data_IF_497311283604
#
_entry.id   IF_497311283604
#
_cell.length_a   1.000
_cell.length_b   1.000
_cell.length_c   1.000
_cell.angle_alpha   90.00
_cell.angle_beta   90.00
_cell.angle_gamma   90.00
#
_symmetry.space_group_name_H-M   'P 1'
#
loop_
_entity.id
_entity.type
_entity.pdbx_description
1 polymer ?
#
# COMPACT_ATOMS: atom_id res chain seq x y z
N UNK A 1 35.34 -10.80 -0.74
CA UNK A 1 35.36 -10.18 0.52
C UNK A 1 33.57 -10.55 1.21
N UNK A 2 34.17 -10.98 2.33
CA UNK A 2 32.88 -11.89 3.42
C UNK A 2 31.96 -9.85 3.70
N UNK A 3 30.67 -10.06 3.33
CA UNK A 3 29.27 -9.16 3.24
C UNK A 3 29.75 -9.08 4.58
N UNK A 4 29.70 -7.63 5.13
CA UNK A 4 29.30 -7.44 6.83
C UNK A 4 28.12 -6.38 6.62
N UNK A 5 27.28 -6.80 7.88
CA UNK A 5 25.99 -5.75 8.17
C UNK A 5 26.00 -5.38 9.60
N UNK A 6 26.37 -4.25 9.68
CA UNK A 6 26.48 -4.06 11.25
C UNK A 6 24.95 -3.92 11.88
N UNK A 7 25.27 -4.28 13.24
CA UNK A 7 23.57 -4.10 13.78
C UNK A 7 23.71 -2.43 14.20
N UNK A 8 22.37 -2.30 14.37
CA UNK A 8 22.13 -0.59 14.62
C UNK A 8 21.52 -0.50 16.16
N UNK A 9 20.79 0.54 16.26
CA UNK A 9 19.97 0.35 17.53
C UNK A 9 18.51 1.02 16.69
N UNK A 10 17.74 0.43 16.88
CA UNK A 10 16.09 0.66 16.14
C UNK A 10 15.25 0.38 17.22
N UNK A 11 14.48 1.32 17.22
CA UNK A 11 13.30 1.59 18.29
C UNK A 11 13.65 1.33 20.23
N UNK A 12 15.15 1.57 19.98
CA UNK A 12 15.82 1.11 21.58
C UNK A 12 16.83 0.04 21.97
N UNK A 13 17.12 -1.12 20.47
CA UNK A 13 17.13 -2.49 20.83
C UNK A 13 18.49 -2.25 19.22
N UNK A 14 19.52 -2.56 20.23
CA UNK A 14 20.41 -3.22 18.48
C UNK A 14 19.79 -4.62 18.21
N UNK A 15 19.39 -4.57 16.85
CA UNK A 15 18.90 -5.52 16.06
C UNK A 15 19.87 -5.68 14.45
N UNK A 16 20.12 -6.30 13.77
CA UNK A 16 20.23 -6.11 12.22
C UNK A 16 19.33 -5.04 12.02
N UNK A 17 19.77 -4.50 10.61
CA UNK A 17 19.14 -3.24 9.93
C UNK A 17 18.19 -3.51 9.21
N UNK A 18 17.20 -5.10 9.31
CA UNK A 18 16.57 -5.29 8.59
C UNK A 18 15.59 -5.11 8.82
N UNK A 19 14.39 -4.73 7.35
CA UNK A 19 12.74 -4.73 8.39
C UNK A 19 11.97 -4.98 7.51
N UNK A 20 10.79 -5.93 7.94
CA UNK A 20 9.63 -6.25 7.05
C UNK A 20 8.87 -5.10 7.03
N UNK A 21 8.64 -4.92 5.71
CA UNK A 21 8.12 -3.48 5.43
C UNK A 21 6.11 -3.80 5.86
N UNK A 22 5.49 -3.15 6.10
CA UNK A 22 4.11 -2.86 6.31
C UNK A 22 3.51 -3.31 5.72
N UNK A 23 2.26 -4.53 5.28
CA UNK A 23 1.78 -4.22 3.68
C UNK A 23 0.23 -4.94 4.39
N UNK A 24 -0.61 -3.54 3.76
CA UNK A 24 -2.27 -3.66 4.28
C UNK A 24 -2.89 -5.08 3.89
N UNK A 25 -4.19 -4.67 4.76
CA UNK A 25 -5.15 -6.01 4.54
C UNK A 25 -4.41 -6.94 4.85
N UNK A 26 -3.63 -7.50 5.64
CA UNK A 26 -3.82 -9.13 5.97
C UNK A 26 -2.25 -9.58 5.45
N UNK A 27 -1.47 -8.61 4.46
CA UNK A 27 -0.21 -9.43 3.74
C UNK A 27 0.76 -9.03 4.50
N UNK A 28 0.58 -8.94 5.86
CA UNK A 28 1.87 -8.67 6.75
C UNK A 28 1.05 -8.85 7.96
N UNK A 29 1.69 -10.08 8.76
CA UNK A 29 0.06 -10.50 9.83
C UNK A 29 2.16 -10.41 11.05
N UNK A 30 1.11 -10.75 12.30
CA UNK A 30 1.53 -10.63 13.36
C UNK A 30 2.49 -11.95 13.30
N UNK A 31 1.81 -13.25 12.44
CA UNK A 31 3.23 -14.51 12.39
C UNK A 31 4.62 -14.03 11.37
N UNK A 32 4.18 -13.39 10.31
CA UNK A 32 5.65 -13.00 9.42
C UNK A 32 6.08 -11.94 9.95
N UNK A 33 5.86 -11.03 11.07
CA UNK A 33 6.42 -10.03 11.54
C UNK A 33 7.18 -10.40 12.83
N UNK A 34 6.45 -10.96 13.74
CA UNK A 34 7.03 -11.92 14.72
C UNK A 34 8.16 -12.70 14.57
N UNK A 35 7.93 -13.15 13.13
CA UNK A 35 9.12 -14.62 12.42
C UNK A 35 10.11 -13.70 12.32
N UNK A 36 10.33 -12.51 11.82
CA UNK A 36 11.27 -11.33 11.37
C UNK A 36 11.86 -10.60 12.44
N UNK A 37 10.86 -10.50 14.01
CA UNK A 37 11.79 -10.06 14.81
C UNK A 37 12.37 -11.28 15.68
N UNK A 38 11.93 -12.41 15.44
CA UNK A 38 13.03 -13.38 15.95
C UNK A 38 13.88 -14.25 15.49
N UNK A 39 14.44 -14.02 14.39
CA UNK A 39 15.21 -13.59 13.28
C UNK A 39 16.20 -12.07 13.52
N UNK A 40 16.07 -11.65 14.69
CA UNK A 40 17.11 -10.43 14.86
C UNK A 40 16.69 -9.13 14.20
N UNK A 41 15.57 -9.10 13.31
CA UNK A 41 15.43 -7.85 12.44
C UNK A 41 14.23 -7.06 13.08
N UNK A 42 13.50 -6.63 12.32
CA UNK A 42 12.35 -5.50 12.88
C UNK A 42 10.93 -6.14 11.95
N UNK A 43 10.06 -6.67 11.97
CA UNK A 43 8.74 -7.08 11.40
C UNK A 43 7.45 -6.00 11.84
N UNK A 44 7.44 -5.86 10.63
CA UNK A 44 5.80 -4.95 10.70
C UNK A 44 4.41 -5.44 10.37
N UNK A 45 3.89 -5.61 10.91
CA UNK A 45 2.38 -6.18 11.09
C UNK A 45 1.85 -4.66 10.76
N UNK A 46 0.51 -5.40 9.83
CA UNK A 46 -0.10 -3.62 8.99
C UNK A 46 -1.14 -4.02 9.96
N UNK A 47 -1.87 -2.85 10.48
CA UNK A 47 -2.84 -2.22 11.33
C UNK A 47 -4.47 -2.01 10.35
N UNK A 48 -3.71 -1.39 9.15
CA UNK A 48 -4.78 -1.62 7.89
C UNK A 48 -5.45 -2.61 7.75
N UNK A 49 -6.91 -2.41 8.23
CA UNK A 49 -7.87 -3.60 8.42
C UNK A 49 -7.19 -4.84 8.39
N UNK A 50 -6.69 -5.10 9.41
CA UNK A 50 -6.00 -6.21 9.73
C UNK A 50 -6.67 -7.23 10.25
N UNK A 51 -6.73 -8.35 10.07
CA UNK A 51 -7.27 -9.84 10.02
C UNK A 51 -7.03 -10.22 11.66
N UNK A 52 -8.11 -10.46 12.29
CA UNK A 52 -8.26 -11.01 14.15
C UNK A 52 -8.72 -11.96 13.84
N UNK A 53 -8.03 -12.80 14.80
CA UNK A 53 -7.63 -13.94 15.67
C UNK A 53 -7.91 -14.00 16.79
N UNK A 54 -8.59 -14.96 17.53
CA UNK A 54 -9.32 -15.23 18.93
C UNK A 54 -7.97 -15.74 19.73
N UNK A 55 -7.96 -16.09 20.94
CA UNK A 55 -6.98 -16.89 21.71
C UNK A 55 -6.35 -18.55 21.46
N UNK A 56 -7.27 -19.17 20.93
CA UNK A 56 -6.80 -20.17 19.95
C UNK A 56 -5.99 -20.05 18.46
N UNK A 57 -6.07 -18.76 18.09
CA UNK A 57 -5.21 -18.46 17.03
C UNK A 57 -5.87 -18.78 15.74
N UNK A 58 -7.56 -18.66 15.96
CA UNK A 58 -8.46 -18.94 14.57
C UNK A 58 -8.63 -17.62 13.97
N UNK A 59 -8.89 -17.31 13.26
CA UNK A 59 -9.11 -16.34 12.20
C UNK A 59 -10.70 -16.23 12.37
N UNK A 60 -10.45 -15.12 12.45
CA UNK A 60 -11.97 -14.44 12.81
C UNK A 60 -12.64 -13.89 11.41
N UNK A 61 -13.37 -13.93 11.05
CA UNK A 61 -13.85 -13.02 9.61
C UNK A 61 -14.62 -12.00 9.62
N UNK A 62 -14.64 -10.62 9.11
CA UNK A 62 -14.96 -9.56 9.80
C UNK A 62 -16.82 -9.92 8.36
N UNK A 63 -17.54 -9.18 9.56
CA UNK A 63 -18.75 -9.36 8.75
C UNK A 63 -19.46 -8.63 9.04
N UNK A 64 -19.87 -7.46 8.12
CA UNK A 64 -20.95 -6.23 7.95
C UNK A 64 -22.21 -7.15 8.32
N UNK A 65 -22.60 -6.22 9.25
CA UNK A 65 -24.41 -6.11 9.60
C UNK A 65 -24.95 -4.88 9.47
N UNK A 66 -23.91 -3.77 9.43
CA UNK A 66 -24.50 -2.77 9.10
C UNK A 66 -25.27 -2.15 8.11
N UNK A 67 -26.64 -1.72 7.61
CA UNK A 67 -27.19 -1.22 6.75
C UNK A 67 -26.79 0.16 5.75
N UNK A 68 -26.09 1.04 6.73
CA UNK A 68 -25.81 1.87 5.79
C UNK A 68 -24.32 2.48 5.83
N UNK A 69 -23.53 3.29 5.08
CA UNK A 69 -21.78 2.74 4.63
C UNK A 69 -21.34 3.52 6.08
N UNK A 70 -21.65 4.21 7.39
CA UNK A 70 -21.52 4.79 8.19
C UNK A 70 -21.14 3.59 9.40
N UNK A 71 -22.29 2.15 9.79
CA UNK A 71 -22.71 1.47 10.25
C UNK A 71 -21.95 0.85 10.18
N UNK A 72 -21.11 0.10 8.51
CA UNK A 72 -19.89 -0.55 8.23
C UNK A 72 -19.01 0.24 8.02
N UNK A 73 -18.71 1.18 8.19
CA UNK A 73 -17.14 2.06 8.96
C UNK A 73 -16.59 1.65 10.08
N UNK A 74 -17.88 2.08 11.68
CA UNK A 74 -17.89 1.57 12.27
C UNK A 74 -17.50 0.06 13.27
N UNK A 75 -17.84 -0.54 12.32
CA UNK A 75 -17.95 -2.07 12.03
C UNK A 75 -16.38 -2.42 11.86
N UNK A 76 -16.09 -2.22 10.86
CA UNK A 76 -14.24 -1.77 10.33
C UNK A 76 -13.52 -1.44 11.26
N UNK A 77 -13.99 -0.17 12.03
CA UNK A 77 -12.99 0.12 13.01
C UNK A 77 -12.87 -0.54 14.13
N UNK A 78 -14.16 -0.55 14.60
CA UNK A 78 -13.80 -1.80 15.35
C UNK A 78 -12.98 -3.24 15.19
N UNK A 79 -13.14 -4.03 14.27
CA UNK A 79 -12.54 -5.21 13.70
C UNK A 79 -11.16 -5.14 13.57
N UNK A 80 -10.90 -3.81 13.06
CA UNK A 80 -9.04 -3.43 12.64
C UNK A 80 -8.85 -3.11 14.31
N UNK A 81 -9.06 -2.71 15.00
CA UNK A 81 -8.36 -2.39 16.59
C UNK A 81 -7.78 -3.31 16.91
N UNK A 82 -9.00 -4.89 17.31
CA UNK A 82 -9.39 -6.28 17.67
C UNK A 82 -8.76 -6.52 16.99
N UNK A 83 -8.24 -6.53 15.46
CA UNK A 83 -7.66 -7.18 14.42
C UNK A 83 -6.00 -6.47 15.10
N UNK A 84 -5.42 -5.48 14.81
CA UNK A 84 -4.05 -4.88 15.19
C UNK A 84 -3.37 -4.93 16.42
N UNK A 85 -4.52 -5.33 17.87
CA UNK A 85 -4.50 -5.95 18.92
C UNK A 85 -3.81 -7.06 18.81
N UNK A 86 -4.06 -8.32 17.79
CA UNK A 86 -4.46 -9.75 18.06
C UNK A 86 -3.16 -9.66 17.01
N UNK A 87 -2.78 -9.35 16.05
CA UNK A 87 -1.40 -9.06 15.76
C UNK A 87 -0.19 -8.77 16.31
N UNK A 88 -0.26 -7.87 17.38
CA UNK A 88 0.93 -7.09 18.15
C UNK A 88 0.89 -8.27 18.90
N UNK A 89 0.54 -8.95 19.66
CA UNK A 89 0.40 -10.08 20.74
C UNK A 89 0.93 -11.27 19.98
N UNK A 90 0.20 -11.97 18.57
CA UNK A 90 1.05 -12.88 18.42
C UNK A 90 2.36 -12.50 17.74
N UNK A 91 3.07 -11.91 17.33
CA UNK A 91 3.71 -10.95 16.68
C UNK A 91 4.85 -10.98 18.14
N UNK A 92 4.66 -10.38 19.04
CA UNK A 92 5.46 -10.81 20.53
C UNK A 92 5.59 -11.60 21.12
N UNK A 93 4.72 -12.93 20.87
CA UNK A 93 5.13 -13.96 21.12
C UNK A 93 5.96 -14.73 20.59
N UNK A 94 5.88 -14.55 19.02
CA UNK A 94 6.54 -15.26 18.11
C UNK A 94 8.20 -14.43 18.42
N UNK A 95 8.26 -13.52 18.84
CA UNK A 95 9.38 -12.28 18.28
C UNK A 95 10.38 -12.96 19.63
N UNK A 96 9.83 -13.39 20.94
CA UNK A 96 10.35 -13.83 21.76
C UNK A 96 11.77 -12.75 22.57
N UNK A 97 11.01 -11.40 22.13
CA UNK A 97 12.28 -10.37 22.57
C UNK A 97 13.32 -10.16 21.64
N UNK A 98 13.59 -11.12 20.79
CA UNK A 98 14.87 -11.19 20.11
C UNK A 98 14.97 -9.68 19.04
N UNK A 99 13.77 -9.14 18.88
CA UNK A 99 13.96 -8.03 17.50
C UNK A 99 12.79 -7.05 18.09
N UNK A 100 12.78 -6.32 17.04
CA UNK A 100 11.86 -5.36 17.39
C UNK A 100 10.06 -5.42 16.65
N UNK A 101 9.27 -4.91 16.98
CA UNK A 101 7.62 -5.10 16.33
C UNK A 101 7.28 -3.67 16.23
N UNK A 102 7.03 -3.57 14.70
CA UNK A 102 6.54 -2.37 14.64
C UNK A 102 4.61 -2.68 13.90
N UNK A 103 4.50 -1.52 13.98
CA UNK A 103 2.94 -1.48 13.11
C UNK A 103 3.11 -0.50 12.26
N UNK A 104 2.47 -1.18 10.87
CA UNK A 104 2.23 0.05 9.77
C UNK A 104 0.67 0.59 9.90
N UNK A 105 0.24 1.65 9.45
CA UNK A 105 -0.84 2.16 8.92
C UNK A 105 -0.82 3.12 7.63
N UNK A 106 -2.10 3.48 7.40
CA UNK A 106 -1.42 4.65 6.03
C UNK A 106 -2.83 5.49 6.35
N UNK A 107 -1.86 6.72 6.33
CA UNK A 107 -3.06 7.76 6.80
C UNK A 107 -4.16 8.20 6.21
N UNK A 108 -4.27 7.85 4.86
CA UNK A 108 -5.52 8.03 4.16
C UNK A 108 -6.29 6.82 4.65
N UNK A 109 -5.78 6.05 5.31
CA UNK A 109 -6.86 4.69 6.10
C UNK A 109 -8.12 6.00 6.50
N UNK A 110 -9.70 5.72 6.31
CA UNK A 110 -10.29 6.17 6.90
C UNK A 110 -10.52 5.52 8.50
N UNK A 111 -10.67 6.71 9.24
CA UNK A 111 -10.49 7.41 10.59
C UNK A 111 -8.87 5.94 11.12
N UNK A 112 -7.69 6.65 10.53
CA UNK A 112 -6.70 6.10 10.80
C UNK A 112 -5.87 6.43 12.31
N UNK A 113 -6.32 7.67 12.80
CA UNK A 113 -6.12 8.65 14.65
C UNK A 113 -6.89 7.35 15.53
N UNK A 114 -7.83 6.66 15.16
CA UNK A 114 -9.23 5.63 15.73
C UNK A 114 -8.35 4.59 16.24
N UNK A 115 -8.05 3.52 14.63
CA UNK A 115 -7.82 2.63 14.77
C UNK A 115 -5.89 2.80 15.52
N UNK A 116 -4.84 4.03 15.08
CA UNK A 116 -4.16 3.98 15.93
C UNK A 116 -3.94 4.07 17.48
N UNK A 117 -4.78 4.53 18.46
CA UNK A 117 -5.12 4.89 19.14
C UNK A 117 -5.69 3.45 20.10
N UNK A 118 -6.37 2.92 19.47
CA UNK A 118 -7.13 1.81 19.89
C UNK A 118 -6.16 0.61 19.96
N UNK A 119 -5.65 0.38 18.88
CA UNK A 119 -4.07 -0.54 19.22
C UNK A 119 -2.92 -0.83 20.21
N UNK A 120 -2.81 0.90 19.96
CA UNK A 120 -1.70 1.27 20.90
C UNK A 120 -1.91 1.40 22.36
N UNK A 121 -3.44 1.27 22.35
CA UNK A 121 -3.69 1.65 23.72
C UNK A 121 -4.27 -0.26 24.39
N UNK A 122 -4.63 -0.92 23.40
CA UNK A 122 -5.25 -2.32 23.72
C UNK A 122 -4.06 -3.41 23.51
N UNK A 123 -2.77 -2.92 23.38
CA UNK A 123 -1.25 -3.48 22.92
C UNK A 123 -0.45 -2.74 23.37
N UNK A 124 -0.46 -1.99 24.78
CA UNK A 124 0.25 -1.06 25.19
C UNK A 124 1.91 -2.15 25.98
N UNK A 125 2.91 -1.51 25.53
CA UNK A 125 4.26 -2.50 25.43
C UNK A 125 4.63 -3.56 24.77
N UNK A 126 3.56 -4.06 23.68
CA UNK A 126 4.18 -4.75 22.55
C UNK A 126 4.84 -4.08 21.33
N UNK A 127 4.08 -3.20 21.30
CA UNK A 127 4.53 -2.14 19.79
C UNK A 127 5.87 -1.14 19.87
N UNK A 128 6.66 -1.32 19.53
CA UNK A 128 8.04 -0.65 19.65
C UNK A 128 7.87 0.40 18.42
N UNK A 129 6.95 0.22 17.43
CA UNK A 129 7.79 1.15 16.53
C UNK A 129 6.32 1.61 15.72
N UNK A 130 5.90 2.47 15.04
CA UNK A 130 4.85 2.91 13.95
C UNK A 130 5.28 3.47 13.08
N UNK A 131 5.09 2.76 12.06
CA UNK A 131 5.05 3.52 10.55
C UNK A 131 4.18 4.16 9.90
N UNK A 132 4.53 4.81 8.90
CA UNK A 132 2.84 5.45 8.68
C UNK A 132 3.77 6.29 7.26
N UNK A 133 2.70 5.81 6.43
CA UNK A 133 3.09 6.43 4.67
C UNK A 133 1.53 6.83 4.28
N UNK A 134 1.24 6.75 2.94
CA UNK A 134 0.19 7.15 2.29
C UNK A 134 -0.55 8.28 2.82
N UNK A 135 -0.51 9.81 2.28
CA UNK A 135 -0.58 10.99 2.69
C UNK A 135 0.34 11.92 3.81
N UNK A 136 0.20 12.74 4.12
CA UNK A 136 1.04 13.88 4.91
C UNK A 136 0.79 13.35 6.62
N UNK A 137 1.10 12.88 7.41
CA UNK A 137 0.86 11.97 8.25
C UNK A 137 0.98 13.48 9.64
N UNK A 138 0.66 14.56 9.78
CA UNK A 138 1.04 15.49 10.47
C UNK A 138 0.77 15.40 12.36
N UNK A 139 0.18 14.00 12.46
CA UNK A 139 -0.44 13.90 13.80
C UNK A 139 0.05 12.66 14.19
N UNK A 140 0.90 12.07 13.59
CA UNK A 140 1.32 10.66 13.93
C UNK A 140 2.76 10.80 15.01
N UNK A 141 3.70 11.54 14.95
CA UNK A 141 4.64 12.13 15.98
C UNK A 141 4.06 12.66 17.32
N UNK A 142 3.04 13.58 17.75
CA UNK A 142 1.94 13.41 18.74
C UNK A 142 1.97 12.53 19.39
N UNK A 143 0.96 11.46 18.47
CA UNK A 143 0.14 10.22 18.74
C UNK A 143 0.70 9.39 19.42
N UNK A 144 2.07 8.80 18.23
CA UNK A 144 3.28 7.65 19.30
C UNK A 144 3.80 8.25 20.09
N UNK A 145 4.25 9.59 20.58
CA UNK A 145 4.93 10.17 21.86
C UNK A 145 3.93 9.73 22.92
N UNK A 146 2.54 10.23 22.49
CA UNK A 146 1.24 9.96 24.06
C UNK A 146 1.38 8.62 24.44
N UNK A 147 2.06 7.60 23.99
CA UNK A 147 1.88 6.00 24.66
C UNK A 147 3.42 5.67 24.45
N UNK A 148 4.36 6.87 24.29
CA UNK A 148 6.01 6.17 24.18
C UNK A 148 6.21 5.09 22.86
N UNK A 149 6.05 5.28 21.93
CA UNK A 149 6.17 4.28 20.80
C UNK A 149 6.78 5.11 19.96
N UNK A 150 8.39 4.60 19.30
CA UNK A 150 9.09 5.27 18.29
C UNK A 150 8.33 5.34 17.09
N UNK A 151 8.42 6.68 16.01
CA UNK A 151 7.45 6.75 14.65
C UNK A 151 8.49 6.58 13.87
N UNK A 152 8.11 6.41 12.75
CA UNK A 152 8.70 6.15 11.45
C UNK A 152 8.20 6.66 10.26
N UNK A 153 8.17 8.23 9.83
CA UNK A 153 7.34 8.67 8.70
C UNK A 153 8.06 8.08 7.39
N UNK A 154 6.92 7.37 6.53
CA UNK A 154 7.37 7.01 5.25
C UNK A 154 7.13 8.29 4.48
N UNK A 155 8.65 8.81 3.58
CA UNK A 155 8.43 9.50 2.33
C UNK A 155 9.15 9.32 1.50
N UNK A 156 9.02 9.80 0.52
CA UNK A 156 9.22 10.04 -1.15
C UNK A 156 10.66 11.20 -1.21
N UNK A 157 10.17 11.78 -0.78
CA UNK A 157 11.16 13.18 -0.91
C UNK A 157 11.84 14.24 0.53
N UNK A 158 12.87 14.56 0.47
CA UNK A 158 13.60 15.30 1.69
C UNK A 158 12.36 16.52 1.52
N UNK A 159 11.42 16.86 0.49
CA UNK A 159 10.87 18.00 0.99
C UNK A 159 9.51 17.52 1.71
N UNK A 160 9.19 16.22 0.99
CA UNK A 160 8.06 15.62 2.45
C UNK A 160 8.52 15.61 3.89
N UNK A 161 9.54 14.84 3.93
CA UNK A 161 10.57 14.94 4.92
C UNK A 161 10.50 16.58 5.58
N UNK A 162 10.77 17.29 5.15
CA UNK A 162 11.12 18.90 5.70
C UNK A 162 9.81 19.48 5.99
N UNK A 163 8.62 19.25 5.63
CA UNK A 163 7.22 19.72 5.56
C UNK A 163 6.75 18.79 6.64
N UNK A 164 6.58 17.34 6.93
CA UNK A 164 6.24 17.01 8.65
C UNK A 164 6.97 17.30 9.97
N UNK A 165 8.47 17.63 9.44
CA UNK A 165 9.50 17.96 10.41
C UNK A 165 9.14 19.36 11.13
N UNK A 166 9.23 20.44 9.92
CA UNK A 166 9.16 22.10 10.49
C UNK A 166 7.46 21.94 11.00
N UNK A 167 6.20 21.40 10.35
CA UNK A 167 5.06 21.15 10.89
C UNK A 167 4.48 20.95 12.11
N UNK A 168 5.49 19.29 12.73
CA UNK A 168 4.49 18.75 13.22
C UNK A 168 6.11 18.15 14.30
N UNK A 169 7.19 16.92 13.58
CA UNK A 169 8.08 16.25 14.41
C UNK A 169 8.89 16.80 15.12
N UNK A 170 9.32 18.14 14.66
CA UNK A 170 10.01 18.88 15.63
C UNK A 170 9.70 19.02 17.31
N UNK A 171 8.90 18.79 17.24
CA UNK A 171 7.95 19.04 18.91
C UNK A 171 8.64 18.03 19.74
N UNK A 172 8.42 16.60 19.23
CA UNK A 172 8.46 15.58 19.92
C UNK A 172 9.84 14.52 18.59
N UNK A 173 11.23 14.89 18.96
CA UNK A 173 12.39 14.87 18.15
C UNK A 173 12.78 13.39 18.68
N UNK A 174 12.74 13.39 20.15
CA UNK A 174 13.37 12.07 20.64
C UNK A 174 12.23 10.75 20.53
N UNK A 175 11.34 10.85 20.18
CA UNK A 175 10.43 9.69 19.65
C UNK A 175 10.96 9.25 18.05
N UNK A 176 11.54 9.99 17.24
CA UNK A 176 11.44 9.82 15.81
C UNK A 176 12.82 8.50 15.77
N UNK A 177 12.08 7.25 15.64
CA UNK A 177 13.42 6.26 15.32
C UNK A 177 13.86 6.27 14.30
N UNK A 178 13.71 7.00 13.29
CA UNK A 178 14.12 6.58 11.62
C UNK A 178 13.04 7.22 10.27
N UNK A 179 13.70 7.08 9.70
CA UNK A 179 12.54 7.81 8.07
C UNK A 179 12.94 7.22 7.57
N UNK A 180 11.58 6.07 6.94
CA UNK A 180 11.61 5.27 5.80
C UNK A 180 11.36 6.23 4.70
N UNK A 181 12.60 5.97 3.76
CA UNK A 181 12.97 6.46 2.33
C UNK A 181 11.73 5.49 1.44
N UNK A 182 10.51 5.52 1.03
CA UNK A 182 10.05 4.72 -0.24
C UNK A 182 10.15 5.58 -1.57
N UNK A 183 11.02 4.43 -2.62
CA UNK A 183 11.45 4.66 -3.91
C UNK A 183 9.87 4.65 -4.68
N UNK A 184 9.47 6.09 -4.68
CA UNK A 184 8.30 6.10 -5.70
C UNK A 184 8.15 5.24 -7.18
N UNK A 185 9.50 4.60 -7.45
CA UNK A 185 8.85 3.93 -8.88
C UNK A 185 9.04 2.40 -8.58
N UNK A 186 9.97 2.25 -7.78
CA UNK A 186 10.14 0.74 -7.55
C UNK A 186 9.56 0.05 -6.11
N UNK A 187 9.10 0.63 -5.15
CA UNK A 187 8.00 0.28 -3.90
C UNK A 187 6.88 -0.15 -4.49
N UNK A 188 6.34 -1.47 -3.91
CA UNK A 188 5.12 -2.12 -3.98
C UNK A 188 4.30 -0.89 -3.51
N UNK A 189 3.06 -1.49 -4.04
CA UNK A 189 1.55 -0.98 -3.10
C UNK A 189 1.33 0.57 -3.84
N UNK A 190 0.95 1.72 -2.74
CA UNK A 190 1.03 3.20 -2.75
C UNK A 190 2.48 3.85 -3.20
N UNK A 191 2.71 4.29 -4.37
CA UNK A 191 3.88 5.20 -4.32
C UNK A 191 3.45 6.55 -4.11
N UNK A 192 4.76 7.77 -3.27
CA UNK A 192 4.67 8.97 -3.00
C UNK A 192 5.49 9.62 -4.27
N UNK A 193 4.58 9.33 -5.42
CA UNK A 193 5.06 9.96 -6.65
C UNK A 193 3.95 11.72 -6.69
N UNK A 194 5.27 12.63 -6.89
CA UNK A 194 4.95 13.79 -6.69
C UNK A 194 4.66 14.62 -8.40
N UNK A 195 3.40 15.46 -8.17
CA UNK A 195 3.05 15.53 -9.67
C UNK A 195 3.98 16.30 -11.01
N UNK A 196 5.15 16.88 -10.54
CA UNK A 196 6.60 17.09 -11.09
C UNK A 196 6.98 15.88 -11.47
N UNK A 197 6.82 14.55 -10.73
CA UNK A 197 7.90 13.61 -11.09
C UNK A 197 7.01 13.00 -12.61
N UNK A 198 7.68 12.37 -13.18
CA UNK A 198 7.19 11.19 -14.27
C UNK A 198 7.02 9.91 -13.98
N UNK A 199 6.35 8.99 -13.98
CA UNK A 199 5.97 7.68 -13.83
C UNK A 199 6.63 6.99 -14.59
N UNK A 200 6.79 7.69 -16.25
CA UNK A 200 7.91 6.80 -16.76
C UNK A 200 9.37 6.92 -16.99
N UNK A 201 9.64 7.66 -16.12
CA UNK A 201 11.35 8.17 -15.74
C UNK A 201 11.50 7.81 -14.41
N UNK A 202 11.78 6.62 -14.20
CA UNK A 202 12.48 6.36 -12.74
C UNK A 202 14.27 7.05 -12.73
N UNK A 203 14.47 7.40 -11.45
CA UNK A 203 15.26 8.07 -11.05
C UNK A 203 15.99 6.87 -10.08
N UNK A 204 17.46 7.01 -9.90
CA UNK A 204 18.26 6.31 -9.02
C UNK A 204 17.83 6.56 -7.51
N UNK A 205 17.68 6.07 -6.55
CA UNK A 205 16.88 6.21 -5.14
C UNK A 205 18.61 6.87 -4.56
N UNK A 206 19.91 7.04 -5.02
CA UNK A 206 20.96 7.31 -4.00
C UNK A 206 21.19 9.21 -3.94
N UNK A 207 21.04 9.91 -4.98
CA UNK A 207 20.95 10.98 -4.84
C UNK A 207 19.98 11.76 -4.07
N UNK A 208 18.66 10.81 -4.17
CA UNK A 208 17.33 11.54 -3.42
C UNK A 208 17.70 11.11 -2.16
N UNK A 209 18.56 10.16 -1.69
CA UNK A 209 19.01 9.68 -0.49
C UNK A 209 19.36 10.69 0.55
N UNK A 210 20.36 11.16 -0.49
CA UNK A 210 21.90 11.73 0.01
C UNK A 210 21.03 12.87 0.17
N UNK A 211 19.57 13.49 -0.41
CA UNK A 211 19.45 15.00 -0.05
C UNK A 211 18.52 14.99 0.90
N UNK A 212 18.17 14.13 0.69
CA UNK A 212 17.16 13.62 1.94
C UNK A 212 17.75 13.50 4.01
N UNK A 213 19.02 12.78 3.80
CA UNK A 213 20.49 12.78 4.73
C UNK A 213 20.96 14.29 5.09
N UNK A 214 21.07 15.00 3.95
CA UNK A 214 21.84 16.45 4.11
C UNK A 214 20.23 17.44 4.61
N UNK A 215 19.09 17.49 4.52
CA UNK A 215 17.66 17.74 4.89
C UNK A 215 17.82 17.00 6.26
N UNK A 216 17.89 15.98 6.92
CA UNK A 216 18.20 15.61 8.23
C UNK A 216 19.39 16.52 8.77
N UNK A 217 20.12 16.78 8.41
CA UNK A 217 21.51 16.84 9.17
C UNK A 217 21.60 18.21 9.23
N UNK A 218 20.55 19.15 8.75
CA UNK A 218 20.61 20.69 9.48
C UNK A 218 19.48 20.21 10.42
N UNK A 219 18.51 19.54 10.87
CA UNK A 219 17.59 19.17 11.69
C UNK A 219 18.28 19.18 12.88
N UNK A 220 19.99 18.37 13.00
CA UNK A 220 20.74 17.79 13.61
C UNK A 220 20.04 16.25 14.15
N UNK A 221 19.83 15.54 13.10
CA UNK A 221 19.34 14.23 12.87
C UNK A 221 20.52 13.12 12.11
N UNK A 222 21.84 13.60 12.13
CA UNK A 222 22.93 13.04 11.61
C UNK A 222 23.20 11.60 12.16
N UNK A 223 22.49 11.06 13.21
CA UNK A 223 22.30 9.63 14.16
C UNK A 223 21.00 9.19 13.80
N UNK A 224 20.41 9.91 13.64
CA UNK A 224 18.86 8.86 13.07
C UNK A 224 18.76 8.02 11.53
N UNK A 225 18.54 6.73 11.60
CA UNK A 225 18.48 6.16 10.29
C UNK A 225 17.26 6.54 9.09
N UNK A 226 17.96 6.22 7.91
CA UNK A 226 17.07 6.34 6.86
C UNK A 226 17.22 4.80 6.36
N UNK A 227 15.75 4.75 6.27
CA UNK A 227 15.53 3.25 6.01
C UNK A 227 15.17 3.22 4.53
N UNK A 228 16.02 2.32 3.59
CA UNK A 228 15.57 2.54 2.11
C UNK A 228 14.56 1.51 1.92
N UNK A 229 13.57 1.95 1.15
CA UNK A 229 12.26 1.04 0.89
C UNK A 229 12.31 1.18 -0.74
N UNK A 230 11.93 -0.31 -1.36
CA UNK A 230 12.00 -0.49 -2.97
C UNK A 230 12.89 -0.66 -3.17
N UNK A 231 12.79 -1.23 -4.51
CA UNK A 231 14.01 -1.78 -5.49
C UNK A 231 15.04 -2.98 -4.54
N UNK A 232 15.01 -2.52 -3.20
CA UNK A 232 15.75 -3.49 -2.42
C UNK A 232 15.18 -4.91 -2.58
N UNK A 233 16.67 -5.62 -3.16
CA UNK A 233 16.15 -7.22 -3.37
C UNK A 233 17.33 -7.94 -2.87
N UNK A 234 18.42 -7.45 -2.85
CA UNK A 234 19.61 -8.41 -2.12
C UNK A 234 20.90 -6.75 -2.02
N UNK A 235 21.38 -7.34 -0.59
CA UNK A 235 22.65 -5.80 -0.27
C UNK A 235 23.37 -6.12 -0.72
N UNK A 236 24.46 -6.86 -1.93
CA UNK A 236 25.36 -6.95 -2.78
C UNK A 236 25.37 -5.75 -3.53
N UNK A 237 24.40 -5.51 -3.83
CA UNK A 237 23.57 -3.97 -4.61
C UNK A 237 23.73 -3.16 -3.62
N UNK A 238 23.87 -2.85 -2.53
CA UNK A 238 23.88 -1.83 -1.81
C UNK A 238 25.00 -1.73 -1.03
N UNK A 239 26.03 -2.15 -1.04
CA UNK A 239 27.28 -2.23 -1.08
C UNK A 239 27.88 -0.97 -0.11
N UNK A 240 27.99 -0.07 -1.49
CA UNK A 240 28.26 1.17 -1.29
C UNK A 240 27.54 1.98 -0.31
N UNK A 241 26.39 1.47 0.39
CA UNK A 241 25.36 2.34 1.19
C UNK A 241 25.79 2.07 2.33
N UNK A 242 26.39 0.86 2.54
CA UNK A 242 26.57 0.30 4.04
C UNK A 242 27.82 1.48 4.65
N UNK A 243 28.11 1.54 5.95
CA UNK A 243 28.79 2.58 6.54
C UNK A 243 29.17 3.62 5.31
N UNK A 244 28.16 4.34 4.60
CA UNK A 244 28.48 5.37 3.84
C UNK A 244 28.66 6.82 4.53
N UNK A 245 29.29 7.78 4.30
CA UNK A 245 29.52 9.13 5.53
C UNK A 245 28.25 9.73 5.11
N UNK A 246 28.51 10.09 3.39
CA UNK A 246 26.86 10.98 2.87
C UNK A 246 25.89 10.55 3.38
N UNK A 247 25.63 8.86 3.25
CA UNK A 247 24.57 8.62 3.67
C UNK A 247 23.74 8.52 5.19
N UNK A 248 24.85 8.30 5.90
CA UNK A 248 24.93 8.20 7.26
C UNK A 248 24.73 6.39 7.65
N UNK A 249 23.69 6.28 8.78
CA UNK A 249 23.15 5.34 9.41
C UNK A 249 21.88 5.10 8.04
N UNK A 250 22.19 3.77 7.77
CA UNK A 250 21.33 2.96 6.69
C UNK A 250 20.98 1.50 7.08
N UNK A 251 18.93 1.65 6.86
CA UNK A 251 18.97 0.29 7.23
C UNK A 251 17.94 0.07 5.87
N UNK A 252 17.49 -1.25 5.63
CA UNK A 252 16.90 -1.70 4.39
C UNK A 252 15.52 -2.42 4.63
N UNK A 253 14.72 -2.09 4.42
CA UNK A 253 13.01 -2.27 4.31
C UNK A 253 13.22 -3.38 2.57
N UNK A 254 12.30 -4.44 3.37
CA UNK A 254 12.14 -5.45 2.06
C UNK A 254 10.03 -5.50 2.34
N UNK A 255 9.66 -5.59 1.08
CA UNK A 255 7.97 -5.31 0.97
C UNK A 255 7.62 -6.90 0.08
N UNK A 256 8.02 -6.99 -1.19
CA UNK A 256 8.00 -8.00 -1.92
C UNK A 256 8.43 -9.31 -1.54
N UNK A 257 9.99 -9.49 -1.24
CA UNK A 257 10.54 -10.42 -1.41
C UNK A 257 10.00 -11.51 0.13
N UNK A 258 9.63 -10.74 1.00
CA UNK A 258 8.96 -11.75 2.16
C UNK A 258 7.46 -11.93 2.04
N UNK A 259 7.03 -11.46 0.86
CA UNK A 259 5.66 -12.32 0.57
C UNK A 259 5.69 -13.64 0.06
N UNK A 260 6.99 -14.09 -0.33
CA UNK A 260 7.16 -15.96 -0.57
C UNK A 260 8.53 -16.44 0.73
N UNK A 261 7.78 -16.50 1.89
CA UNK A 261 8.23 -17.17 3.13
C UNK A 261 7.46 -17.90 3.57
N UNK A 262 7.25 -19.07 4.13
CA UNK A 262 6.38 -20.22 4.95
C UNK A 262 5.43 -19.11 6.00
N UNK A 263 6.15 -18.22 6.63
CA UNK A 263 5.50 -17.43 7.32
C UNK A 263 4.17 -16.39 7.31
N UNK A 264 4.56 -15.64 5.69
CA UNK A 264 4.11 -14.91 4.89
C UNK A 264 2.11 -15.16 4.88
N UNK A 265 1.23 -14.79 5.34
CA UNK A 265 0.21 -15.24 5.28
C UNK A 265 -0.83 -15.39 4.14
N UNK A 266 -0.24 -14.91 2.87
CA UNK A 266 -0.59 -15.21 1.43
C UNK A 266 -1.00 -16.23 0.99
N UNK A 267 -2.25 -16.69 0.21
CA UNK A 267 -2.29 -18.08 -0.07
C UNK A 267 -1.68 -18.64 -0.97
N UNK A 268 -1.63 -19.82 -0.90
CA UNK A 268 -0.47 -20.75 -1.80
C UNK A 268 -0.64 -20.54 -3.11
N UNK A 269 -1.41 -20.41 -4.08
CA UNK A 269 -1.56 -19.89 -5.47
C UNK A 269 -1.17 -18.50 -5.48
N UNK A 270 -1.35 -17.62 -4.39
CA UNK A 270 -0.81 -15.81 -4.94
C UNK A 270 0.91 -16.44 -4.87
N UNK A 271 1.28 -17.36 -4.56
CA UNK A 271 3.03 -17.43 -3.88
C UNK A 271 3.36 -18.37 -5.19
N UNK A 272 2.50 -18.85 -5.90
CA UNK A 272 2.62 -19.62 -7.36
C UNK A 272 2.99 -18.59 -8.30
N UNK A 273 1.81 -17.60 -8.34
CA UNK A 273 1.60 -16.47 -9.26
C UNK A 273 2.95 -15.69 -9.35
N UNK A 274 3.68 -15.26 -8.03
CA UNK A 274 4.37 -14.69 -8.10
C UNK A 274 6.20 -15.28 -8.44
N UNK A 275 6.26 -16.49 -8.61
CA UNK A 275 6.74 -17.14 -8.89
C UNK A 275 6.67 -17.31 -10.74
N UNK A 276 5.76 -17.32 -11.41
CA UNK A 276 5.54 -16.75 -12.54
C UNK A 276 6.04 -15.32 -13.35
N UNK A 277 6.28 -14.39 -12.28
CA UNK A 277 6.49 -13.03 -12.79
C UNK A 277 7.20 -12.99 -13.63
N UNK A 278 7.38 -11.82 -14.78
CA UNK A 278 8.76 -11.36 -15.76
C UNK A 278 8.59 -10.23 -15.61
N UNK A 279 10.10 -10.01 -16.06
CA UNK A 279 10.60 -8.61 -16.06
C UNK A 279 9.35 -7.44 -17.03
N UNK A 280 8.90 -6.64 -16.43
CA UNK A 280 7.36 -5.57 -16.89
C UNK A 280 6.12 -6.11 -16.84
N UNK A 281 6.32 -7.09 -15.87
CA UNK A 281 4.68 -7.73 -15.39
C UNK A 281 4.14 -7.12 -14.26
N UNK A 282 5.14 -6.19 -13.16
CA UNK A 282 4.77 -5.47 -12.58
C UNK A 282 4.17 -3.28 -13.17
N UNK A 283 3.17 -2.93 -13.39
CA UNK A 283 3.43 -1.44 -13.70
C UNK A 283 2.86 -0.55 -12.60
N UNK A 284 3.52 0.35 -12.55
CA UNK A 284 2.85 1.93 -11.85
C UNK A 284 1.64 2.37 -12.38
N UNK A 285 0.56 2.25 -11.57
CA UNK A 285 -0.88 3.00 -12.80
C UNK A 285 -1.66 3.64 -11.47
N UNK A 286 -2.52 4.26 -11.95
CA UNK A 286 -2.53 5.25 -11.54
C UNK A 286 -4.57 4.81 -11.17
N UNK A 287 -4.83 3.85 -10.93
CA UNK A 287 -6.42 3.49 -11.07
C UNK A 287 -6.66 3.47 -9.74
N UNK A 288 -6.10 3.61 -8.43
CA UNK A 288 -6.01 3.74 -7.21
C UNK A 288 -7.18 5.08 -6.33
N UNK A 289 -8.26 4.50 -5.75
CA UNK A 289 -9.71 5.26 -5.40
C UNK A 289 -8.62 6.27 -4.38
N UNK A 290 -7.49 6.46 -3.98
CA UNK A 290 -6.96 7.70 -2.99
C UNK A 290 -6.16 8.45 -3.95
N UNK A 291 -6.45 8.16 -5.45
CA UNK A 291 -5.87 9.04 -6.40
C UNK A 291 -3.95 8.88 -6.76
N UNK A 292 -3.60 8.13 -5.57
CA UNK A 292 -2.30 7.76 -5.48
C UNK A 292 -1.93 6.92 -6.96
N UNK A 293 -0.47 7.33 -7.50
CA UNK A 293 0.13 5.80 -8.15
C UNK A 293 0.25 4.66 -7.23
N UNK A 294 0.44 3.76 -7.59
CA UNK A 294 0.59 2.13 -6.93
C UNK A 294 1.55 0.96 -7.88
N UNK A 295 2.00 0.27 -7.57
CA UNK A 295 2.43 -1.03 -8.21
C UNK A 295 2.22 -2.12 -7.80
N UNK A 296 1.94 -2.75 -8.62
CA UNK A 296 1.13 -3.85 -9.08
C UNK A 296 0.98 -5.01 -10.04
N UNK A 297 0.87 -5.61 -9.88
CA UNK A 297 0.83 -6.70 -11.40
C UNK A 297 -0.07 -6.73 -12.52
N UNK A 298 0.55 -6.36 -13.24
CA UNK A 298 -0.55 -6.34 -14.68
C UNK A 298 -1.29 -7.32 -15.18
N UNK A 299 -2.32 -8.25 -13.67
CA UNK A 299 -2.92 -9.38 -14.35
C UNK A 299 -4.75 -8.89 -15.28
N UNK A 300 -5.30 -10.01 -15.17
CA UNK A 300 -6.54 -9.57 -16.12
C UNK A 300 -7.31 -8.47 -15.09
N UNK A 301 -7.29 -8.43 -14.05
CA UNK A 301 -7.99 -7.24 -13.20
C UNK A 301 -7.38 -5.73 -13.14
N UNK A 302 -6.25 -5.65 -13.65
CA UNK A 302 -5.80 -4.60 -13.99
C UNK A 302 -5.65 -3.69 -15.60
N UNK A 303 -5.68 -5.11 -16.64
CA UNK A 303 -6.28 -5.31 -18.02
C UNK A 303 -7.16 -4.61 -17.98
N UNK A 304 -8.20 -5.15 -17.48
CA UNK A 304 -9.79 -4.98 -17.17
C UNK A 304 -9.56 -3.12 -16.97
N UNK A 305 -9.07 -2.74 -16.01
CA UNK A 305 -8.94 -1.15 -15.69
C UNK A 305 -8.64 -0.19 -16.92
N UNK A 306 -7.55 -0.43 -17.47
CA UNK A 306 -6.88 0.09 -18.62
C UNK A 306 -8.12 -0.02 -19.41
N UNK A 307 -8.46 -0.91 -20.44
CA UNK A 307 -9.88 -1.18 -21.42
C UNK A 307 -10.77 0.01 -20.88
N UNK A 308 -11.29 0.06 -19.49
CA UNK A 308 -12.35 1.22 -19.05
C UNK A 308 -11.78 2.63 -19.47
N UNK A 309 -10.55 2.65 -19.70
CA UNK A 309 -9.79 4.22 -20.26
C UNK A 309 -9.42 4.32 -21.82
N UNK A 310 -9.41 3.10 -22.27
CA UNK A 310 -9.51 2.83 -23.89
C UNK A 310 -10.74 2.97 -24.75
N UNK A 311 -12.15 2.75 -23.72
CA UNK A 311 -12.95 2.41 -23.72
C UNK A 311 -14.01 4.09 -23.14
N UNK A 312 -13.22 4.91 -23.07
CA UNK A 312 -13.74 6.66 -23.17
C UNK A 312 -13.82 7.75 -23.52
N UNK A 313 -14.45 8.17 -23.70
CA UNK A 313 -15.08 9.18 -24.16
C UNK A 313 -15.91 10.58 -23.39
N UNK A 314 -15.61 11.87 -24.49
CA UNK A 314 -15.61 12.76 -23.59
C UNK A 314 -17.25 13.49 -24.63
N UNK A 315 -18.07 14.15 -23.45
CA UNK A 315 -19.10 14.57 -23.90
C UNK A 315 -19.40 15.99 -23.39
N UNK A 316 -20.67 16.54 -23.83
CA UNK A 316 -21.10 18.03 -22.94
C UNK A 316 -22.59 17.84 -23.25
N UNK A 317 -23.12 18.77 -22.39
CA UNK A 317 -24.75 18.54 -22.25
C UNK A 317 -25.65 19.32 -23.39
N UNK A 318 -24.82 20.39 -24.22
CA UNK A 318 -24.91 20.72 -25.28
C UNK A 318 -24.18 20.68 -26.50
N UNK A 319 -24.56 21.13 -27.84
CA UNK A 319 -23.51 20.90 -28.90
C UNK A 319 -22.90 22.11 -28.71
N UNK A 320 -21.55 21.85 -28.86
CA UNK A 320 -20.46 22.63 -28.52
C UNK A 320 -18.90 22.48 -29.50
N UNK A 321 -18.26 23.14 -30.38
CA UNK A 321 -16.96 22.51 -31.25
C UNK A 321 -17.79 21.50 -31.80
N UNK A 322 -16.99 20.58 -32.05
CA UNK A 322 -17.07 18.75 -32.29
C UNK A 322 -18.13 17.98 -31.69
N UNK A 323 -18.46 18.47 -30.60
CA UNK A 323 -18.81 17.62 -30.30
C UNK A 323 -20.79 18.14 -30.51
N UNK A 324 -21.36 17.12 -31.69
CA UNK A 324 -22.16 17.83 -32.14
C UNK A 324 -23.22 16.08 -32.30
N UNK A 325 -22.20 15.08 -32.24
CA UNK A 325 -23.21 14.00 -32.58
C UNK A 325 -24.08 13.99 -31.38
N UNK A 326 -25.67 13.39 -31.76
CA UNK A 326 -26.03 13.30 -30.11
C UNK A 326 -26.16 12.04 -29.76
N UNK A 327 -26.03 11.55 -28.48
CA UNK A 327 -25.68 10.21 -27.96
C UNK A 327 -26.60 9.54 -26.76
N UNK A 328 -27.60 8.95 -26.59
CA UNK A 328 -28.70 8.57 -26.14
C UNK A 328 -28.31 7.40 -24.98
N UNK A 329 -28.25 7.82 -23.93
CA UNK A 329 -27.78 6.40 -22.54
C UNK A 329 -28.56 6.97 -21.09
N UNK A 330 -28.15 5.37 -20.84
CA UNK A 330 -29.00 5.50 -19.54
C UNK A 330 -30.23 5.09 -19.99
N UNK A 331 -30.63 4.63 -18.17
CA UNK A 331 -32.45 4.62 -18.43
C UNK A 331 -33.34 5.62 -18.28
N UNK A 332 -32.84 6.73 -18.23
CA UNK A 332 -33.55 8.19 -18.20
C UNK A 332 -33.06 8.59 -19.24
N UNK A 333 -32.88 7.83 -20.33
CA UNK A 333 -32.85 8.28 -22.02
C UNK A 333 -31.94 9.70 -22.05
N UNK A 334 -30.85 10.15 -21.39
CA UNK A 334 -29.84 11.35 -21.50
C UNK A 334 -29.32 11.78 -22.34
N UNK A 335 -29.93 12.51 -23.03
CA UNK A 335 -29.02 13.07 -24.44
C UNK A 335 -27.64 13.30 -24.18
N UNK A 336 -26.91 12.98 -24.32
CA UNK A 336 -25.19 13.68 -24.72
C UNK A 336 -24.78 14.30 -26.03
N UNK A 337 -23.52 14.93 -26.17
CA UNK A 337 -23.24 15.16 -27.42
C UNK A 337 -21.61 14.58 -27.48
N UNK A 338 -21.30 13.99 -28.31
CA UNK A 338 -19.30 13.34 -28.76
C UNK A 338 -19.55 13.93 -30.26
N UNK A 339 -18.62 13.59 -30.49
CA UNK A 339 -17.38 13.70 -31.83
C UNK A 339 -18.09 13.00 -32.63
N UNK A 340 -17.96 12.60 -33.99
CA UNK A 340 -18.70 11.74 -35.04
C UNK A 340 -17.58 10.66 -35.14
N UNK A 341 -16.52 10.83 -34.87
CA UNK A 341 -15.51 10.04 -34.17
C UNK A 341 -15.65 8.77 -33.10
N UNK A 342 -16.17 9.57 -31.94
CA UNK A 342 -16.52 8.85 -30.87
C UNK A 342 -17.64 8.49 -30.78
N UNK A 343 -18.58 8.59 -31.60
CA UNK A 343 -20.15 7.71 -32.40
C UNK A 343 -19.31 6.81 -32.72
N UNK A 344 -18.33 6.91 -33.76
CA UNK A 344 -18.31 5.59 -34.72
C UNK A 344 -17.83 4.09 -33.82
N UNK A 345 -16.85 5.06 -32.70
CA UNK A 345 -15.93 4.07 -32.02
C UNK A 345 -17.07 3.40 -30.74
N UNK A 346 -18.01 4.30 -30.17
CA UNK A 346 -18.91 3.63 -29.36
C UNK A 346 -19.93 2.69 -30.36
N UNK A 347 -20.01 2.66 -31.42
CA UNK A 347 -20.45 1.79 -32.18
C UNK A 347 -20.16 0.76 -32.35
N UNK A 348 -18.96 0.52 -32.44
CA UNK A 348 -18.09 -0.65 -32.52
C UNK A 348 -18.12 -1.51 -31.10
N UNK A 349 -17.59 -0.93 -29.84
CA UNK A 349 -17.84 -1.42 -28.93
C UNK A 349 -19.09 -1.71 -28.36
N UNK A 350 -20.09 -1.32 -28.79
CA UNK A 350 -21.67 -1.65 -28.48
C UNK A 350 -21.66 -2.88 -29.05
N UNK A 351 -21.26 -3.38 -30.82
CA UNK A 351 -21.29 -4.54 -31.24
C UNK A 351 -20.11 -5.58 -30.38
N UNK A 352 -19.02 -5.07 -29.89
CA UNK A 352 -18.68 -5.88 -29.37
C UNK A 352 -18.91 -6.22 -27.38
N UNK A 353 -19.76 -5.58 -27.38
CA UNK A 353 -20.59 -6.19 -25.97
C UNK A 353 -20.46 -4.65 -24.88
N UNK A 354 -19.44 -3.89 -24.74
CA UNK A 354 -19.50 -2.77 -23.93
C UNK A 354 -20.66 -1.70 -24.63
N UNK A 355 -21.84 -2.30 -23.61
CA UNK A 355 -23.05 -1.35 -24.37
C UNK A 355 -23.16 -0.50 -23.34
N UNK A 356 -23.09 -0.29 -21.87
CA UNK A 356 -23.26 -0.06 -20.70
C UNK A 356 -21.94 1.01 -20.58
N UNK A 357 -22.90 2.06 -20.90
CA UNK A 357 -22.27 3.93 -20.67
C UNK A 357 -22.42 3.91 -19.07
N UNK A 358 -21.55 4.31 -18.14
CA UNK A 358 -21.44 4.93 -16.86
C UNK A 358 -20.56 6.04 -17.02
N UNK A 359 -21.00 7.55 -16.17
CA UNK A 359 -20.21 8.32 -16.42
C UNK A 359 -19.17 8.59 -15.14
N UNK A 360 -18.56 9.47 -15.79
CA UNK A 360 -17.64 9.45 -15.02
C UNK A 360 -17.16 11.31 -14.27
N UNK A 361 -16.70 11.42 -12.96
CA UNK A 361 -16.50 13.06 -12.56
C UNK A 361 -15.85 13.49 -13.33
N UNK A 362 -14.68 13.57 -14.79
CA UNK A 362 -14.91 14.56 -15.64
C UNK A 362 -15.35 15.01 -17.11
N UNK A 363 -16.83 14.85 -16.78
CA UNK A 363 -17.77 14.47 -18.05
C UNK A 363 -17.22 14.13 -19.54
N UNK A 364 -16.73 12.77 -18.85
CA UNK A 364 -16.57 11.51 -19.77
C UNK A 364 -17.69 10.46 -19.66
N UNK A 365 -17.74 9.81 -20.57
CA UNK A 365 -18.42 8.36 -20.55
C UNK A 365 -17.71 7.25 -20.74
N UNK A 366 -17.34 6.10 -20.05
CA UNK A 366 -16.84 4.87 -19.91
C UNK A 366 -17.75 4.24 -20.81
N UNK A 367 -17.37 2.99 -21.51
CA UNK A 367 -18.32 1.80 -22.16
C UNK A 367 -17.97 0.48 -21.13
N UNK A 368 -18.63 -0.15 -21.02
CA UNK A 368 -18.32 -1.30 -20.16
C UNK A 368 -19.52 -2.41 -20.41
N UNK A 369 -19.10 -3.92 -20.18
CA UNK A 369 -20.35 -4.86 -20.75
C UNK A 369 -21.03 -5.00 -19.62
N UNK A 370 -22.02 -5.27 -19.86
CA UNK A 370 -23.74 -5.24 -18.40
C UNK A 370 -23.19 -5.77 -17.21
N UNK A 371 -22.49 -6.82 -17.70
CA UNK A 371 -22.00 -7.87 -15.83
C UNK A 371 -21.16 -6.82 -15.27
N UNK A 372 -20.11 -6.35 -16.09
CA UNK A 372 -19.03 -5.18 -15.33
C UNK A 372 -19.74 -3.89 -14.59
N UNK A 373 -20.81 -3.23 -15.51
CA UNK A 373 -21.59 -1.81 -14.93
C UNK A 373 -22.60 -2.53 -13.69
N UNK A 374 -23.02 -3.82 -13.63
CA UNK A 374 -23.30 -4.19 -12.44
C UNK A 374 -22.61 -4.97 -11.24
N UNK A 375 -21.34 -4.95 -11.43
CA UNK A 375 -20.45 -5.33 -10.26
C UNK A 375 -19.85 -3.94 -9.75
N UNK A 376 -19.48 -2.90 -10.94
CA UNK A 376 -19.07 -1.64 -10.40
C UNK A 376 -20.29 -1.08 -9.63
N UNK A 377 -21.25 -0.97 -9.56
CA UNK A 377 -22.41 -0.44 -8.92
C UNK A 377 -22.83 -1.27 -7.36
N UNK A 378 -23.03 -2.50 -7.62
CA UNK A 378 -22.46 -3.59 -6.11
C UNK A 378 -21.55 -2.79 -5.10
N UNK A 379 -20.76 -2.95 -5.95
CA UNK A 379 -19.03 -2.70 -5.05
C UNK A 379 -19.35 -1.36 -4.14
N UNK A 380 -19.78 -0.36 -5.49
CA UNK A 380 -19.64 1.09 -4.95
C UNK A 380 -20.92 0.73 -3.69
N UNK A 381 -22.15 0.58 -4.10
CA UNK A 381 -23.30 0.28 -2.83
C UNK A 381 -22.74 -0.24 -1.69
N UNK A 382 -22.12 -1.52 -1.86
CA UNK A 382 -21.36 -1.88 -0.79
C UNK A 382 -20.32 -1.57 0.16
N UNK A 383 -20.31 -0.37 -0.37
CA UNK A 383 -19.08 0.64 0.35
C UNK A 383 -19.11 0.77 1.91
N UNK A 384 -18.01 0.21 2.42
CA UNK A 384 -17.31 0.27 3.89
C UNK A 384 -17.22 1.30 4.54
N UNK A 385 -16.31 2.47 3.73
CA UNK A 385 -15.75 3.61 4.00
C UNK A 385 -14.37 3.11 4.83
N UNK A 386 -13.72 2.44 3.78
CA UNK A 386 -12.23 2.15 4.29
C UNK A 386 -11.17 2.73 4.03
N UNK A 387 -11.67 3.91 3.33
CA UNK A 387 -10.58 5.73 3.06
C UNK A 387 -11.00 6.94 3.58
N UNK A 388 -9.98 7.67 4.11
CA UNK A 388 -10.87 8.95 4.42
C UNK A 388 -11.34 9.45 3.45
N UNK A 389 -10.84 9.79 1.84
CA UNK A 389 -11.30 9.95 0.43
C UNK A 389 -11.46 8.52 -0.31
N UNK A 390 -12.58 8.29 -1.08
CA UNK A 390 -12.80 7.52 -1.87
C UNK A 390 -13.38 7.90 -3.16
N UNK A 391 -12.57 8.20 -4.54
CA UNK A 391 -13.05 8.39 -5.73
C UNK A 391 -14.43 7.25 -6.12
N UNK A 392 -13.57 6.03 -6.23
CA UNK A 392 -14.68 4.82 -6.38
C UNK A 392 -15.80 4.99 -5.78
N UNK A 393 -16.12 5.43 -4.46
CA UNK A 393 -17.39 5.26 -4.35
C UNK A 393 -18.33 6.30 -3.89
N UNK A 394 -17.69 7.58 -3.59
CA UNK A 394 -17.71 8.89 -3.38
C UNK A 394 -18.03 9.01 -1.96
N UNK A 395 -17.73 8.04 -1.44
CA UNK A 395 -16.85 8.25 0.13
C UNK A 395 -16.34 9.13 0.66
N UNK A 396 -16.36 9.53 1.93
CA UNK A 396 -15.54 10.28 2.53
C UNK A 396 -15.81 9.97 4.12
N UNK A 397 -14.66 10.03 4.98
CA UNK A 397 -14.71 9.65 6.41
C UNK A 397 -14.79 11.05 6.82
N UNK A 398 -15.70 12.00 6.63
CA UNK A 398 -16.24 13.13 7.31
C UNK A 398 -17.83 13.28 7.84
N UNK A 399 -18.30 14.53 8.76
CA UNK A 399 -19.62 14.55 8.86
C UNK A 399 -20.75 14.23 7.87
N UNK A 400 -20.22 14.30 6.78
CA UNK A 400 -21.16 14.53 5.27
C UNK A 400 -21.14 12.94 4.80
N UNK A 401 -20.36 11.89 4.74
CA UNK A 401 -19.95 10.94 4.62
C UNK A 401 -19.50 11.14 3.12
N UNK A 402 -19.63 11.54 2.30
CA UNK A 402 -19.15 11.72 0.77
C UNK A 402 -18.13 12.91 0.34
N UNK A 403 -17.67 12.96 -0.74
CA UNK A 403 -16.88 13.97 -1.37
C UNK A 403 -17.34 14.81 -2.07
N UNK A 404 -18.78 14.72 -1.92
CA UNK A 404 -18.90 15.98 -3.11
C UNK A 404 -19.11 15.95 -4.41
N UNK A 405 -18.10 14.59 -4.71
CA UNK A 405 -18.37 14.23 -6.01
C UNK A 405 -19.14 13.20 -6.69
N UNK A 406 -19.23 13.07 -7.98
CA UNK A 406 -19.82 11.58 -8.48
C UNK A 406 -18.27 10.84 -8.57
N UNK A 407 -18.99 9.02 -8.12
CA UNK A 407 -18.25 8.23 -8.25
C UNK A 407 -17.46 7.80 -9.13
N UNK A 408 -16.66 7.55 -9.30
CA UNK A 408 -15.50 7.39 -10.57
C UNK A 408 -15.61 5.79 -10.74
N UNK A 409 -16.13 5.23 -12.10
CA UNK A 409 -16.41 3.77 -12.45
C UNK A 409 -14.30 3.70 -13.08
N UNK A 410 -14.09 4.18 -13.34
CA UNK A 410 -12.49 3.88 -14.09
C UNK A 410 -11.60 3.59 -12.73
N UNK A 411 -11.91 3.51 -11.39
CA UNK A 411 -11.63 3.02 -10.28
C UNK A 411 -12.45 1.91 -9.54
N UNK A 412 -11.77 1.24 -8.51
CA UNK A 412 -11.93 0.05 -7.77
C UNK A 412 -12.62 0.05 -6.70
N UNK A 413 -12.83 -0.79 -5.93
CA UNK A 413 -12.98 -0.98 -4.50
C UNK A 413 -11.76 -1.66 -4.23
N UNK A 414 -10.80 -1.29 -3.53
CA UNK A 414 -9.39 -1.24 -2.92
C UNK A 414 -9.62 -2.33 -2.21
N UNK A 415 -10.49 -2.39 -1.19
CA UNK A 415 -10.67 -3.05 0.26
C UNK A 415 -11.39 -4.55 -0.13
N UNK A 416 -12.11 -4.71 -0.88
CA UNK A 416 -12.84 -5.52 -1.83
C UNK A 416 -11.82 -6.71 -2.43
N UNK A 417 -10.82 -6.01 -3.52
CA UNK A 417 -10.00 -6.69 -4.25
C UNK A 417 -8.74 -7.01 -3.61
N UNK A 418 -7.93 -6.25 -2.12
CA UNK A 418 -7.48 -6.89 -1.48
C UNK A 418 -7.81 -7.98 -0.15
N UNK A 419 -9.20 -7.97 0.13
CA UNK A 419 -9.50 -8.72 1.13
C UNK A 419 -9.70 -10.33 0.29
N UNK A 420 -10.51 -10.21 -0.87
CA UNK A 420 -10.52 -11.05 -1.35
C UNK A 420 -9.26 -12.34 -2.07
N UNK A 421 -7.89 -11.35 -2.36
CA UNK A 421 -6.69 -12.00 -2.69
C UNK A 421 -5.94 -12.60 -1.55
N UNK A 422 -5.92 -12.01 -0.30
CA UNK A 422 -5.53 -12.40 0.62
C UNK A 422 -6.16 -13.80 1.34
N UNK A 423 -7.95 -14.17 1.23
CA UNK A 423 -8.18 -14.85 1.51
C UNK A 423 -8.37 -15.82 0.59
N UNK A 424 -7.64 -16.41 -0.45
CA UNK A 424 -8.12 -16.91 -1.07
C UNK A 424 -9.05 -16.42 -2.04
N UNK A 425 -8.89 -15.27 -3.05
CA UNK A 425 -9.36 -15.04 -4.13
C UNK A 425 -8.48 -14.55 -5.11
N UNK A 426 -8.98 -14.68 -6.91
CA UNK A 426 -8.03 -15.67 -7.57
C UNK A 426 -7.01 -14.10 -7.68
N UNK A 427 -5.57 -14.73 -7.83
CA UNK A 427 -4.70 -13.60 -7.96
C UNK A 427 -5.23 -12.95 -9.09
N UNK A 428 -5.24 -13.39 -10.40
CA UNK A 428 -5.80 -12.89 -11.66
C UNK A 428 -6.55 -12.09 -11.79
N UNK A 429 -7.67 -12.40 -11.00
CA UNK A 429 -8.83 -11.37 -10.74
C UNK A 429 -9.38 -10.54 -9.50
N UNK A 430 -7.65 -10.44 -9.08
CA UNK A 430 -7.87 -9.34 -7.89
C UNK A 430 -6.23 -8.66 -8.19
N UNK A 431 -6.61 -6.94 -7.53
CA UNK A 431 -5.48 -6.19 -7.02
C UNK A 431 -4.51 -7.51 -6.53
N UNK A 432 -3.33 -7.07 -6.88
CA UNK A 432 -2.12 -8.02 -6.20
C UNK A 432 -1.04 -7.12 -6.27
N UNK A 433 -0.46 -5.99 -5.07
CA UNK A 433 0.59 -5.50 -4.92
C UNK A 433 1.55 -5.98 -5.02
N UNK A 434 2.78 -5.74 -5.76
CA UNK A 434 3.79 -5.89 -5.94
C UNK A 434 5.06 -4.86 -6.12
N UNK A 435 6.23 -4.91 -5.36
CA UNK A 435 7.38 -4.20 -6.15
C UNK A 435 7.89 -4.40 -7.37
N UNK A 436 8.85 -3.78 -8.09
CA UNK A 436 9.08 -3.71 -9.14
C UNK A 436 9.97 -4.92 -9.69
N UNK A 437 11.08 -5.57 -8.33
CA UNK A 437 11.77 -6.48 -8.14
C UNK A 437 11.08 -7.88 -8.33
N UNK A 438 9.84 -7.62 -8.37
CA UNK A 438 8.74 -9.09 -7.79
C UNK A 438 8.94 -10.21 -8.87
N UNK A 439 9.24 -9.58 -10.24
CA UNK A 439 10.37 -10.92 -11.07
C UNK A 439 11.11 -11.72 -10.86
N UNK A 440 12.07 -11.15 -10.16
CA UNK A 440 13.45 -11.90 -9.30
C UNK A 440 13.17 -13.33 -8.70
N UNK A 441 11.54 -13.46 -8.22
CA UNK A 441 11.43 -14.64 -7.49
C UNK A 441 11.36 -15.74 -8.66
N UNK A 442 11.34 -15.62 -9.63
CA UNK A 442 11.32 -16.65 -11.01
C UNK A 442 12.71 -16.99 -11.30
N UNK A 443 13.55 -16.06 -10.86
CA UNK A 443 15.45 -15.56 -11.35
C UNK A 443 16.21 -16.66 -10.27
N UNK A 444 15.53 -16.47 -8.87
CA UNK A 444 16.23 -16.12 -7.44
C UNK A 444 16.45 -17.67 -7.27
N UNK A 445 17.76 -18.16 -6.88
CA UNK A 445 17.97 -19.29 -6.81
C UNK A 445 17.22 -19.99 -5.34
N UNK A 446 17.12 -19.52 -4.58
CA UNK A 446 16.73 -19.17 -3.42
C UNK A 446 15.22 -19.94 -3.16
N UNK A 447 14.56 -20.32 -4.35
CA UNK A 447 13.28 -20.03 -4.98
C UNK A 447 13.11 -20.96 -5.99
N UNK A 448 14.12 -21.54 -6.55
CA UNK A 448 13.97 -23.01 -7.11
C UNK A 448 13.53 -23.70 -6.78
N UNK A 449 13.32 -24.82 -8.04
CA UNK A 449 12.20 -25.98 -7.63
C UNK A 449 11.54 -25.98 -6.46
N UNK A 450 10.26 -24.81 -6.30
CA UNK A 450 9.24 -24.34 -5.72
C UNK A 450 9.41 -24.44 -4.65
N UNK A 451 10.78 -23.90 -4.02
CA UNK A 451 11.26 -23.60 -2.76
C UNK A 451 11.02 -22.77 -1.96
N UNK A 452 10.37 -22.92 -0.73
CA UNK A 452 9.69 -21.75 -0.01
C UNK A 452 10.61 -21.42 0.95
N UNK A 453 11.37 -20.71 1.27
CA UNK A 453 11.99 -20.52 2.06
C UNK A 453 11.33 -19.58 4.34
N UNK A 454 11.73 -20.13 5.02
CA UNK A 454 11.20 -19.43 6.42
C UNK A 454 12.19 -18.00 6.32
N UNK A 455 11.28 -17.32 7.23
CA UNK A 455 11.78 -15.61 7.21
C UNK A 455 13.60 -15.64 7.95
N UNK A 456 13.93 -17.02 8.91
CA UNK A 456 14.96 -17.28 8.87
C UNK A 456 16.10 -17.87 8.15
N UNK A 457 15.91 -18.74 7.49
CA UNK A 457 16.54 -18.48 6.34
C UNK A 457 16.69 -17.27 5.27
N UNK A 458 15.50 -16.51 4.71
CA UNK A 458 15.60 -15.53 4.09
C UNK A 458 16.88 -14.77 4.55
N UNK A 459 16.67 -14.30 6.22
CA UNK A 459 17.34 -13.30 6.86
C UNK A 459 19.03 -13.69 6.66
N UNK A 460 19.28 -14.88 6.64
CA UNK A 460 20.56 -15.69 6.74
C UNK A 460 20.89 -15.54 4.91
N UNK A 461 20.48 -15.26 4.29
CA UNK A 461 21.24 -14.81 2.87
C UNK A 461 20.62 -13.64 2.73
N UNK A 462 20.30 -12.44 2.91
CA UNK A 462 20.24 -11.17 3.14
C UNK A 462 21.63 -10.63 4.13
N UNK A 463 21.82 -11.48 4.94
CA UNK A 463 22.94 -11.34 5.86
C UNK A 463 23.94 -11.32 4.93
N UNK A 464 24.37 -12.17 3.90
CA UNK A 464 25.38 -13.15 3.15
C UNK A 464 25.43 -11.95 1.89
N UNK A 465 24.68 -11.39 1.86
CA UNK A 465 24.35 -9.67 0.44
C UNK A 465 23.54 -10.62 -0.57
N UNK A 466 22.59 -11.55 0.14
CA UNK A 466 22.02 -12.14 -1.04
C UNK A 466 20.60 -12.31 -0.87
#
# INVERSE_FOLDING_TARGET
MSFHLPTMEISGKEVLPLIEGGKGVGASSGRSSGAWARAGGVGTFSAVNADRYDDNGEYIPLVYRGKSRMARHEELIEYSIAGGISQAKIAHDIAGGNGRIHMNVLWEMAASERVLRGVLEGARGLVHGVTCGAGMPFKLAPLAAEYRVWYYPIVSSARAFRALWLRSYRKVPEWLGGVVYEDPWLAGGHNGLSNSEDPQQPEPPYDRVALLRRTMNEFGLQRTPIIMAGGVWCLREWVDWIDNPELGPIAFQFGTRPLLTKESPIPDRWKEKLRTLKKGDIVLNRFSPTGFYSSAVRNSFLRELEERLEHEVSYVDHPAGDLRTPFVFGVRHRTVYVTEHDAQRIAIWQKEGFSKALTTPDSTLIFVTPQQAQAIRKDQLDCMGCLSQCKFSNWACNERGTTGHKADPRSFCIQLTLQNIIHGGDPDRNLMFCGHSGYRFAEDPLYADGHIPTVAELIEVIRRGD
#
